data_IF_826482457801
#
_entry.id   IF_826482457801
#
_cell.length_a   1.000
_cell.length_b   1.000
_cell.length_c   1.000
_cell.angle_alpha   90.00
_cell.angle_beta   90.00
_cell.angle_gamma   90.00
#
_symmetry.space_group_name_H-M   'P 1'
#
loop_
_entity.id
_entity.type
_entity.pdbx_description
1 polymer ?
#
# COMPACT_ATOMS: atom_id res chain seq x y z
N UNK A 1 -16.63 73.63 55.72
CA UNK A 1 -15.48 73.30 55.11
C UNK A 1 -14.43 72.09 54.83
N UNK A 2 -13.59 72.20 56.09
CA UNK A 2 -13.28 70.91 56.13
C UNK A 2 -14.17 69.40 56.48
N UNK A 3 -15.16 68.97 56.58
CA UNK A 3 -15.73 67.98 56.13
C UNK A 3 -16.21 67.43 55.72
N UNK A 4 -16.55 68.64 54.37
CA UNK A 4 -17.20 68.56 53.27
C UNK A 4 -16.03 67.89 52.11
N UNK A 5 -14.65 68.34 51.99
CA UNK A 5 -13.57 68.43 51.62
C UNK A 5 -13.44 66.55 51.83
N UNK A 6 -13.38 65.82 53.01
CA UNK A 6 -13.08 64.74 53.67
C UNK A 6 -14.21 63.93 52.68
N UNK A 7 -15.33 64.31 52.92
CA UNK A 7 -16.66 63.96 52.43
C UNK A 7 -16.28 63.33 50.20
N UNK A 8 -15.83 64.55 49.68
CA UNK A 8 -15.59 64.83 48.71
C UNK A 8 -14.55 63.79 48.32
N UNK A 9 -13.66 63.45 48.88
CA UNK A 9 -12.26 62.67 49.14
C UNK A 9 -12.91 61.42 49.01
N UNK A 10 -13.90 61.11 50.07
CA UNK A 10 -14.31 59.16 50.15
C UNK A 10 -15.22 59.14 49.37
N UNK A 11 -15.98 59.62 48.47
CA UNK A 11 -16.67 59.61 47.83
C UNK A 11 -15.89 59.14 46.01
N UNK A 12 -14.82 60.40 46.01
CA UNK A 12 -13.94 59.66 44.87
C UNK A 12 -13.22 58.29 44.53
N UNK A 13 -12.68 58.16 46.22
CA UNK A 13 -12.33 56.68 46.30
C UNK A 13 -13.42 55.32 46.52
N UNK A 14 -14.48 55.59 46.95
CA UNK A 14 -15.58 54.98 46.74
C UNK A 14 -16.00 54.39 44.84
N UNK A 15 -16.00 55.53 44.41
CA UNK A 15 -16.28 55.38 42.84
C UNK A 15 -15.14 55.19 42.23
N UNK A 16 -13.71 55.15 42.52
CA UNK A 16 -12.36 54.25 41.90
C UNK A 16 -12.22 53.33 42.33
N UNK A 17 -12.94 52.64 43.58
CA UNK A 17 -12.95 51.00 43.65
C UNK A 17 -13.84 50.14 43.51
N UNK A 18 -14.73 51.35 42.75
CA UNK A 18 -16.20 50.57 42.10
C UNK A 18 -15.71 49.90 40.37
N UNK A 19 -14.61 51.03 40.08
CA UNK A 19 -14.82 51.14 38.57
C UNK A 19 -13.53 50.03 38.91
N UNK A 20 -12.55 49.75 39.49
CA UNK A 20 -11.79 48.79 39.85
C UNK A 20 -12.20 47.86 39.66
N UNK A 21 -13.10 47.40 40.74
CA UNK A 21 -13.73 45.88 41.19
C UNK A 21 -14.31 45.62 39.83
N UNK A 22 -15.07 46.26 38.96
CA UNK A 22 -15.70 46.46 37.49
C UNK A 22 -14.83 46.15 36.38
N UNK A 23 -13.65 46.56 36.13
CA UNK A 23 -12.45 45.99 35.37
C UNK A 23 -11.80 44.57 35.84
N UNK A 24 -11.92 44.18 37.21
CA UNK A 24 -11.40 42.78 37.54
C UNK A 24 -12.43 42.33 37.32
N UNK A 25 -13.94 42.18 37.63
CA UNK A 25 -14.70 41.54 37.71
C UNK A 25 -14.87 40.66 35.91
N UNK A 26 -14.27 41.78 34.72
CA UNK A 26 -14.71 41.80 33.35
C UNK A 26 -13.53 41.24 32.81
N UNK A 27 -12.08 40.86 33.58
CA UNK A 27 -11.18 40.07 33.26
C UNK A 27 -11.14 39.03 34.11
N UNK A 28 -12.06 38.53 35.22
CA UNK A 28 -12.06 37.40 35.64
C UNK A 28 -13.27 36.93 34.15
N UNK A 29 -14.12 37.15 33.49
CA UNK A 29 -14.71 36.49 33.17
C UNK A 29 -14.13 36.11 31.65
N UNK A 30 -13.28 37.28 31.39
CA UNK A 30 -12.30 36.91 30.00
C UNK A 30 -11.37 35.73 30.50
N UNK A 31 -10.74 35.52 31.27
CA UNK A 31 -10.08 34.41 31.98
C UNK A 31 -10.69 32.76 32.04
N UNK A 32 -11.72 32.77 32.49
CA UNK A 32 -12.76 32.11 32.61
C UNK A 32 -13.31 31.53 31.50
N UNK A 33 -13.25 32.80 30.56
CA UNK A 33 -13.65 31.52 29.11
C UNK A 33 -12.16 31.24 28.15
N UNK A 34 -11.42 31.86 28.53
CA UNK A 34 -10.36 31.50 27.94
C UNK A 34 -9.40 30.20 28.16
N UNK A 35 -9.91 29.71 29.69
CA UNK A 35 -9.65 28.44 30.33
C UNK A 35 -10.33 27.79 30.21
N UNK A 36 -11.88 27.67 29.93
CA UNK A 36 -12.86 26.61 29.47
C UNK A 36 -13.09 26.18 27.85
N UNK A 37 -12.45 27.62 26.98
CA UNK A 37 -11.63 27.35 25.57
C UNK A 37 -10.29 26.46 25.73
N UNK A 38 -9.78 26.74 26.46
CA UNK A 38 -8.21 25.62 26.52
C UNK A 38 -8.86 24.33 27.14
N UNK A 39 -9.22 24.32 28.41
CA UNK A 39 -10.32 22.63 28.68
C UNK A 39 -10.82 22.00 27.45
N UNK A 40 -11.67 22.96 26.49
CA UNK A 40 -12.14 22.17 25.30
C UNK A 40 -10.84 21.75 24.73
N UNK A 41 -10.27 22.36 24.56
CA UNK A 41 -8.85 22.07 23.22
C UNK A 41 -8.13 20.99 23.96
N UNK A 42 -7.63 20.87 24.88
CA UNK A 42 -7.14 19.60 25.33
C UNK A 42 -7.58 18.39 24.99
N UNK A 43 -9.16 18.49 25.43
CA UNK A 43 -9.97 17.28 25.72
C UNK A 43 -10.10 17.00 23.99
N UNK A 44 -9.94 17.74 23.07
CA UNK A 44 -9.95 17.27 21.85
C UNK A 44 -8.85 16.52 21.32
N UNK A 45 -7.38 17.80 21.24
CA UNK A 45 -5.86 16.93 21.39
C UNK A 45 -6.18 15.63 22.14
N UNK A 46 -6.62 15.67 23.58
CA UNK A 46 -6.33 14.25 24.24
C UNK A 46 -7.28 12.81 23.38
N UNK A 47 -7.94 13.08 23.07
CA UNK A 47 -8.85 12.47 22.45
C UNK A 47 -7.83 12.08 20.97
N UNK A 48 -7.85 13.02 20.27
CA UNK A 48 -7.00 12.82 19.26
C UNK A 48 -5.82 11.58 19.18
N UNK A 49 -5.56 12.41 20.44
CA UNK A 49 -3.64 11.35 21.00
C UNK A 49 -4.24 9.98 21.01
N UNK A 50 -4.95 9.94 21.87
CA UNK A 50 -5.74 8.43 22.23
C UNK A 50 -5.99 7.86 20.94
N UNK A 51 -6.58 8.20 20.42
CA UNK A 51 -7.05 7.29 19.25
C UNK A 51 -5.74 7.04 18.19
N UNK A 52 -4.80 8.04 17.96
CA UNK A 52 -3.66 7.19 17.41
C UNK A 52 -2.73 6.84 17.65
N UNK A 53 -2.49 6.29 19.31
CA UNK A 53 -1.77 5.80 19.93
C UNK A 53 -2.15 4.28 19.83
N UNK A 54 -3.80 3.98 19.74
CA UNK A 54 -4.86 2.70 19.73
C UNK A 54 -4.41 2.60 18.67
N UNK A 55 -4.41 3.28 17.28
CA UNK A 55 -4.33 2.83 16.36
C UNK A 55 -2.61 2.36 15.83
N UNK A 56 -1.71 3.04 16.60
CA UNK A 56 -0.18 2.33 16.49
C UNK A 56 -0.14 1.28 16.97
N UNK A 57 -0.68 0.77 18.41
CA UNK A 57 -0.84 -0.08 19.06
C UNK A 57 -1.37 -1.58 18.09
N UNK A 58 -2.55 -1.22 17.17
CA UNK A 58 -3.33 -1.81 16.26
C UNK A 58 -2.49 -2.59 14.97
N UNK A 59 -1.66 -1.55 14.67
CA UNK A 59 -0.55 -1.70 13.39
C UNK A 59 0.48 -2.41 14.13
N UNK A 60 1.40 -2.59 14.95
CA UNK A 60 1.84 -3.20 15.73
C UNK A 60 1.63 -4.41 16.08
N UNK A 61 0.34 -4.96 16.47
CA UNK A 61 -0.08 -6.68 16.84
C UNK A 61 -0.46 -7.11 15.81
N UNK A 62 -1.13 -6.65 14.29
CA UNK A 62 -1.06 -6.74 12.97
C UNK A 62 0.59 -7.34 12.30
N UNK A 63 1.42 -6.42 12.74
CA UNK A 63 2.44 -6.61 12.19
C UNK A 63 3.13 -8.36 12.93
N UNK A 64 3.04 -8.17 14.19
CA UNK A 64 3.42 -9.48 15.32
C UNK A 64 2.89 -10.66 15.22
N UNK A 65 1.19 -10.67 14.87
CA UNK A 65 0.51 -11.76 13.97
C UNK A 65 1.09 -12.01 13.22
N UNK A 66 1.02 -11.23 11.89
CA UNK A 66 1.98 -11.39 10.48
C UNK A 66 3.02 -12.34 10.40
N UNK A 67 3.83 -12.33 11.79
CA UNK A 67 5.50 -12.73 11.93
C UNK A 67 4.84 -13.77 12.39
N UNK A 68 4.20 -13.83 13.67
CA UNK A 68 3.83 -15.45 14.06
C UNK A 68 3.04 -16.44 12.63
N UNK A 69 1.99 -15.82 12.41
CA UNK A 69 1.72 -16.85 11.18
C UNK A 69 3.07 -17.06 10.15
N UNK A 70 3.88 -16.09 9.39
CA UNK A 70 4.86 -16.72 8.75
C UNK A 70 5.68 -17.52 9.68
N UNK A 71 5.99 -17.54 10.83
CA UNK A 71 6.87 -18.81 11.30
C UNK A 71 6.03 -19.39 11.66
N UNK A 72 4.96 -19.93 11.87
CA UNK A 72 4.22 -21.00 11.88
C UNK A 72 4.21 -21.97 10.79
N UNK A 73 4.10 -20.99 9.66
CA UNK A 73 3.80 -21.74 8.14
C UNK A 73 4.90 -21.84 7.74
N UNK A 74 5.83 -21.30 8.80
CA UNK A 74 7.45 -21.71 8.02
C UNK A 74 7.72 -23.32 8.97
N UNK A 75 7.09 -23.42 10.44
CA UNK A 75 7.96 -24.73 11.14
C UNK A 75 6.85 -25.40 10.31
N UNK A 76 5.32 -25.47 10.39
CA UNK A 76 5.00 -26.57 9.47
C UNK A 76 5.21 -26.79 7.75
N UNK A 77 5.92 -26.23 7.69
CA UNK A 77 6.38 -26.48 6.35
C UNK A 77 7.94 -26.96 6.61
N UNK A 78 8.61 -27.03 7.32
CA UNK A 78 9.81 -27.55 7.91
C UNK A 78 9.58 -29.03 8.28
N UNK A 79 8.31 -29.08 9.39
CA UNK A 79 8.29 -30.68 9.32
C UNK A 79 7.47 -31.35 8.65
N UNK A 80 6.17 -30.76 7.46
CA UNK A 80 6.46 -31.37 6.16
C UNK A 80 6.90 -31.72 5.04
N UNK A 81 8.19 -30.86 5.14
CA UNK A 81 9.58 -31.32 4.20
C UNK A 81 10.05 -32.84 4.47
N UNK A 82 10.29 -32.63 6.14
CA UNK A 82 10.76 -34.30 6.08
C UNK A 82 10.14 -35.68 6.34
N UNK A 83 8.62 -34.91 6.06
CA UNK A 83 7.59 -35.92 6.11
C UNK A 83 7.14 -36.51 4.65
N UNK A 84 7.36 -35.47 3.74
CA UNK A 84 7.48 -35.63 1.89
C UNK A 84 8.20 -36.98 1.58
N UNK A 85 7.29 -38.30 1.19
CA UNK A 85 8.00 -39.00 0.32
C UNK A 85 8.71 -38.60 -0.64
N UNK A 86 10.18 -39.06 -0.73
CA UNK A 86 11.52 -38.60 -1.81
C UNK A 86 10.16 -39.12 -3.39
N UNK A 87 10.46 -37.77 -4.22
CA UNK A 87 9.77 -38.35 -5.33
C UNK A 87 10.42 -39.38 -5.88
N UNK A 88 9.58 -40.69 -6.66
CA UNK A 88 9.97 -41.62 -7.49
C UNK A 88 11.13 -40.93 -8.45
N UNK A 89 12.29 -41.44 -8.47
CA UNK A 89 12.76 -40.63 -9.56
C UNK A 89 12.19 -40.63 -10.93
N UNK A 90 11.54 -39.54 -11.81
CA UNK A 90 10.87 -39.93 -13.29
C UNK A 90 12.04 -40.15 -14.53
N UNK A 91 13.07 -40.00 -14.02
CA UNK A 91 13.70 -40.30 -14.97
C UNK A 91 15.23 -41.12 -14.76
N UNK A 92 15.56 -42.68 -15.27
CA UNK A 92 16.11 -43.33 -15.78
C UNK A 92 17.63 -42.69 -16.32
N UNK A 93 18.42 -43.03 -15.54
CA UNK A 93 19.95 -42.73 -15.87
C UNK A 93 20.64 -44.26 -16.17
N UNK A 94 21.20 -44.26 -17.07
CA UNK A 94 22.53 -45.82 -17.39
C UNK A 94 23.83 -45.12 -16.38
N UNK A 95 24.23 -45.06 -15.22
CA UNK A 95 25.30 -44.78 -14.71
C UNK A 95 26.14 -46.31 -14.52
N UNK A 96 27.30 -46.53 -14.94
CA UNK A 96 27.95 -48.25 -14.56
C UNK A 96 27.62 -49.03 -14.76
N UNK A 97 26.48 -49.39 -15.65
CA UNK A 97 26.10 -50.64 -16.30
C UNK A 97 24.91 -50.83 -15.31
N UNK A 98 24.45 -50.23 -14.16
CA UNK A 98 23.12 -50.18 -13.66
C UNK A 98 22.12 -48.94 -13.90
N UNK A 99 20.93 -49.56 -14.29
CA UNK A 99 19.48 -48.42 -13.92
C UNK A 99 19.44 -47.60 -12.99
N UNK A 100 19.72 -46.49 -13.10
CA UNK A 100 19.72 -45.76 -11.51
C UNK A 100 19.05 -44.35 -11.72
N UNK A 101 17.81 -44.29 -10.73
CA UNK A 101 17.29 -43.29 -11.07
C UNK A 101 18.15 -42.01 -10.88
N UNK A 102 18.46 -41.13 -12.14
CA UNK A 102 18.78 -40.04 -11.98
C UNK A 102 18.36 -38.96 -12.22
N UNK A 103 18.24 -37.34 -11.68
CA UNK A 103 17.68 -36.71 -11.61
C UNK A 103 18.52 -35.84 -12.39
N UNK A 104 18.16 -35.82 -13.83
CA UNK A 104 18.87 -34.97 -14.98
C UNK A 104 17.54 -33.44 -14.41
N UNK A 105 18.59 -32.17 -13.89
CA UNK A 105 17.87 -31.16 -14.44
C UNK A 105 17.71 -30.51 -15.46
N UNK A 106 17.78 -31.52 -16.60
CA UNK A 106 17.64 -31.01 -17.76
C UNK A 106 16.58 -32.17 -18.62
N UNK A 107 16.01 -33.22 -17.69
CA UNK A 107 14.66 -34.32 -18.24
C UNK A 107 13.41 -33.06 -17.85
N UNK A 108 13.10 -32.38 -18.72
CA UNK A 108 11.83 -32.17 -18.93
C UNK A 108 10.85 -33.21 -19.13
N UNK A 109 9.83 -33.13 -18.73
CA UNK A 109 8.32 -34.48 -18.73
C UNK A 109 8.03 -34.04 -20.54
N UNK A 110 8.47 -34.93 -20.86
CA UNK A 110 7.39 -34.59 -22.48
C UNK A 110 6.40 -33.60 -22.44
N UNK A 111 6.32 -32.63 -23.20
CA UNK A 111 5.52 -31.65 -23.34
C UNK A 111 4.26 -32.34 -23.94
N UNK A 112 3.23 -31.67 -22.79
CA UNK A 112 1.72 -32.74 -23.44
C UNK A 112 1.01 -32.11 -24.69
N UNK A 113 1.64 -30.98 -25.07
CA UNK A 113 1.45 -30.39 -26.54
C UNK A 113 2.38 -29.67 -27.23
N UNK A 114 2.59 -30.04 -28.39
CA UNK A 114 3.29 -29.36 -29.61
C UNK A 114 2.19 -28.25 -30.44
N UNK A 115 3.16 -27.47 -30.48
CA UNK A 115 2.34 -25.83 -31.44
C UNK A 115 2.71 -26.94 -32.85
N UNK A 116 1.09 -27.43 -33.28
CA UNK A 116 1.82 -27.76 -35.17
C UNK A 116 2.09 -26.84 -36.07
N UNK A 117 2.24 -25.50 -35.75
CA UNK A 117 2.77 -23.93 -36.40
C UNK A 117 3.74 -24.20 -36.55
N UNK A 118 4.85 -24.26 -37.03
CA UNK A 118 6.44 -24.17 -36.89
C UNK A 118 5.96 -22.33 -37.26
N UNK A 119 7.30 -21.93 -36.09
CA UNK A 119 7.36 -20.26 -36.00
C UNK A 119 7.29 -19.84 -37.12
N UNK A 120 6.73 -19.05 -37.88
CA UNK A 120 6.83 -18.47 -39.17
C UNK A 120 7.77 -17.37 -39.22
N UNK A 121 8.94 -17.16 -40.00
CA UNK A 121 9.85 -15.83 -39.95
C UNK A 121 9.21 -14.72 -40.15
N UNK A 122 9.14 -14.21 -39.08
CA UNK A 122 8.43 -12.38 -39.18
C UNK A 122 8.89 -11.91 -40.63
N UNK A 123 8.06 -11.76 -41.48
CA UNK A 123 8.29 -11.01 -42.68
C UNK A 123 8.46 -9.72 -42.67
N UNK A 124 10.30 -9.91 -43.09
CA UNK A 124 10.77 -8.32 -43.03
C UNK A 124 9.64 -7.20 -44.13
N UNK A 125 9.67 -6.06 -43.56
CA UNK A 125 8.98 -5.07 -44.39
C UNK A 125 10.04 -4.86 -45.49
N UNK A 126 9.39 -4.99 -47.05
CA UNK A 126 10.65 -4.44 -47.55
C UNK A 126 11.03 -2.90 -47.60
N UNK A 127 12.41 -2.67 -47.41
CA UNK A 127 12.88 -0.88 -47.15
C UNK A 127 12.11 -0.23 -48.01
N UNK A 128 12.12 0.80 -47.42
CA UNK A 128 10.95 2.03 -47.97
C UNK A 128 11.80 2.65 -48.67
N UNK A 129 11.54 2.69 -50.07
CA UNK A 129 12.47 3.29 -51.24
C UNK A 129 12.04 4.53 -50.56
N UNK A 130 13.16 5.69 -50.75
CA UNK A 130 12.47 6.98 -50.51
C UNK A 130 12.14 7.75 -51.73
N UNK A 131 10.65 7.78 -51.90
CA UNK A 131 9.81 8.55 -52.85
C UNK A 131 9.82 10.10 -52.14
N UNK A 132 10.65 10.96 -52.96
CA UNK A 132 10.25 12.33 -52.81
C UNK A 132 9.01 12.24 -53.29
N UNK A 133 8.19 13.48 -52.90
CA UNK A 133 7.24 14.73 -53.67
C UNK A 133 6.40 14.55 -54.53
N UNK A 134 5.10 14.17 -54.30
CA UNK A 134 3.97 15.03 -54.83
C UNK A 134 2.69 14.47 -54.22
N UNK A 135 1.97 15.04 -53.95
CA UNK A 135 0.55 14.99 -53.47
C UNK A 135 -0.75 14.44 -54.24
N UNK A 136 -1.42 13.53 -53.87
CA UNK A 136 -3.13 13.47 -54.00
C UNK A 136 -3.22 12.88 -52.80
N UNK A 137 -5.03 13.62 -52.48
CA UNK A 137 -5.82 12.98 -51.73
C UNK A 137 -6.31 11.68 -51.74
N UNK A 138 -6.54 10.29 -51.76
CA UNK A 138 -8.17 9.84 -51.08
C UNK A 138 -8.12 8.62 -50.23
N UNK A 139 -9.18 9.05 -49.59
CA UNK A 139 -10.08 8.46 -48.67
C UNK A 139 -9.95 7.19 -47.84
N UNK A 140 -10.17 7.05 -46.98
CA UNK A 140 -10.16 6.40 -45.75
C UNK A 140 -11.32 5.18 -46.23
N UNK A 141 -10.89 4.05 -46.16
CA UNK A 141 -11.53 2.65 -46.37
C UNK A 141 -12.12 2.40 -45.01
N UNK A 142 -14.18 2.79 -44.69
CA UNK A 142 -14.50 1.71 -43.41
C UNK A 142 -14.97 0.29 -44.11
N UNK A 143 -14.10 -0.30 -43.03
CA UNK A 143 -14.72 -1.77 -43.36
C UNK A 143 -15.62 -1.72 -42.18
N UNK A 144 -16.50 -2.42 -42.09
CA UNK A 144 -17.67 -2.72 -41.49
C UNK A 144 -17.17 -4.43 -41.17
N UNK A 145 -18.09 -4.68 -39.60
CA UNK A 145 -19.00 -5.92 -39.36
C UNK A 145 -17.84 -6.80 -38.39
N UNK A 146 -18.39 -7.75 -37.67
CA UNK A 146 -19.15 -7.30 -36.54
C UNK A 146 -19.07 -7.61 -35.74
N UNK A 147 -19.22 -7.88 -34.52
CA UNK A 147 -19.28 -7.97 -32.68
C UNK A 147 -20.03 -9.52 -32.63
N UNK A 148 -18.97 -10.43 -32.74
CA UNK A 148 -19.70 -11.68 -32.02
C UNK A 148 -19.40 -11.65 -30.20
N UNK A 149 -20.71 -11.13 -29.43
CA UNK A 149 -20.93 -11.78 -28.29
C UNK A 149 -20.40 -13.15 -27.60
N UNK A 150 -19.38 -13.05 -26.96
CA UNK A 150 -19.49 -14.73 -26.00
C UNK A 150 -19.50 -14.49 -24.95
N UNK A 151 -20.49 -14.98 -24.34
CA UNK A 151 -20.70 -15.54 -23.20
C UNK A 151 -19.85 -15.14 -21.83
N UNK A 152 -19.93 -14.44 -21.03
CA UNK A 152 -19.12 -14.68 -19.31
C UNK A 152 -18.71 -15.60 -18.86
N UNK A 153 -17.11 -15.83 -18.63
CA UNK A 153 -16.70 -16.47 -17.20
C UNK A 153 -15.56 -15.32 -16.66
N UNK A 154 -15.86 -14.81 -15.56
CA UNK A 154 -15.13 -14.55 -14.81
C UNK A 154 -14.32 -15.37 -14.11
N UNK A 155 -12.66 -15.47 -14.05
CA UNK A 155 -11.76 -15.49 -13.71
C UNK A 155 -10.75 -14.69 -13.41
N UNK A 156 -11.27 -14.31 -11.66
CA UNK A 156 -10.26 -13.85 -10.73
C UNK A 156 -8.79 -13.44 -10.92
N UNK A 157 -8.39 -12.41 -10.48
CA UNK A 157 -7.24 -11.88 -10.86
C UNK A 157 -5.82 -12.75 -9.68
N UNK A 158 -5.43 -13.52 -11.15
CA UNK A 158 -3.60 -13.54 -10.79
C UNK A 158 -2.78 -12.68 -10.45
N UNK A 159 -2.23 -13.16 -9.28
CA UNK A 159 -1.04 -12.54 -7.82
C UNK A 159 0.00 -11.97 -9.38
N UNK A 160 0.64 -10.68 -9.05
CA UNK A 160 2.33 -10.55 -9.59
C UNK A 160 2.96 -11.05 -8.76
N UNK A 161 3.58 -12.39 -9.52
CA UNK A 161 5.19 -12.82 -9.56
C UNK A 161 6.46 -11.92 -9.68
N UNK A 162 6.47 -10.76 -9.00
CA UNK A 162 7.42 -10.15 -8.70
C UNK A 162 9.48 -10.67 -8.98
N UNK A 163 9.40 -10.51 -10.30
CA UNK A 163 10.80 -11.35 -10.46
C UNK A 163 11.86 -10.78 -9.81
N UNK A 164 12.39 -10.97 -8.98
CA UNK A 164 14.06 -10.34 -8.21
C UNK A 164 14.69 -10.84 -8.82
N UNK A 165 15.86 -9.55 -9.20
CA UNK A 165 16.99 -10.07 -9.56
C UNK A 165 17.94 -10.80 -9.09
N UNK A 166 18.84 -11.95 -8.77
CA UNK A 166 19.77 -12.64 -8.60
C UNK A 166 20.86 -11.63 -8.72
N UNK A 167 21.33 -10.94 -7.58
CA UNK A 167 23.26 -10.62 -7.54
C UNK A 167 24.16 -11.75 -7.70
N UNK A 168 24.89 -11.69 -8.86
CA UNK A 168 26.00 -13.14 -8.74
C UNK A 168 27.28 -12.00 -7.92
N UNK A 169 27.39 -12.82 -6.79
CA UNK A 169 28.68 -13.08 -6.41
C UNK A 169 29.67 -13.80 -6.98
N UNK A 170 30.89 -13.15 -7.44
CA UNK A 170 32.04 -14.14 -8.13
C UNK A 170 32.92 -14.41 -6.81
N UNK A 171 33.15 -14.95 -7.03
CA UNK A 171 34.90 -15.76 -6.13
C UNK A 171 35.87 -15.95 -7.30
#
# INVERSE_FOLDING_TARGET
KRKEREQKINKEREEKAAKELEKEHLQEKAKEKYEEWLKKKNAEECEKKKKEKEKEKQRQAELQEKKEIAEKKFKEWLENAKNKPRPAAKSYGYANGKLTGFYSGNSYPEPAFYNPIPWKPVPVPPPKEVKDLSGKKTKRPVISQPNRSSSLVMHKARSNLCLGTLCRIQR
#
